data_IF_167674308833
#
_entry.id   IF_167674308833
#
_cell.length_a   1.000
_cell.length_b   1.000
_cell.length_c   1.000
_cell.angle_alpha   90.00
_cell.angle_beta   90.00
_cell.angle_gamma   90.00
#
_symmetry.space_group_name_H-M   'P 1'
#
loop_
_entity.id
_entity.type
_entity.pdbx_description
1 polymer ?
#
# COMPACT_ATOMS: atom_id res chain seq x y z
N UNK A 1 11.51 13.60 30.27
CA UNK A 1 11.76 14.21 29.19
C UNK A 1 11.39 13.27 27.85
N UNK A 2 11.10 13.66 27.05
CA UNK A 2 10.46 12.38 25.96
C UNK A 2 12.16 12.62 24.92
N UNK A 3 12.77 11.25 24.88
CA UNK A 3 14.18 11.94 24.65
C UNK A 3 13.94 12.05 22.98
N UNK A 4 12.88 11.98 22.12
CA UNK A 4 12.59 12.28 20.80
C UNK A 4 11.29 13.10 20.39
N UNK A 5 11.10 13.94 19.90
CA UNK A 5 10.04 14.77 19.46
C UNK A 5 9.17 14.49 18.48
N UNK A 6 7.87 13.97 17.82
CA UNK A 6 7.43 13.84 17.28
C UNK A 6 7.48 14.44 15.79
N UNK A 7 8.32 15.93 15.54
CA UNK A 7 9.17 16.31 14.41
C UNK A 7 10.43 15.42 14.12
N UNK A 8 11.15 15.07 14.80
CA UNK A 8 12.16 14.51 14.81
C UNK A 8 11.88 12.67 14.08
N UNK A 9 10.84 12.06 14.98
CA UNK A 9 10.59 11.52 14.11
C UNK A 9 9.67 11.32 12.68
N UNK A 10 9.16 12.17 12.64
CA UNK A 10 9.05 12.80 11.12
C UNK A 10 9.88 12.82 9.89
N UNK A 11 10.77 13.21 10.87
CA UNK A 11 11.68 13.81 9.44
C UNK A 11 12.73 12.75 9.68
N UNK A 12 12.73 11.57 10.31
CA UNK A 12 13.54 10.38 10.19
C UNK A 12 12.45 9.31 9.26
N UNK A 13 11.00 9.30 9.42
CA UNK A 13 10.32 8.77 8.29
C UNK A 13 10.47 9.21 6.96
N UNK A 14 11.06 10.44 6.68
CA UNK A 14 11.24 11.21 5.21
C UNK A 14 12.22 10.90 4.52
N UNK A 15 13.48 11.13 5.52
CA UNK A 15 14.26 10.19 5.21
C UNK A 15 14.68 9.02 4.69
N UNK A 16 14.02 8.09 5.47
CA UNK A 16 13.66 6.61 4.95
C UNK A 16 13.05 6.61 4.01
N UNK A 17 12.16 7.37 3.82
CA UNK A 17 10.95 7.60 2.52
C UNK A 17 11.67 7.88 1.81
N UNK A 18 12.98 8.81 1.51
CA UNK A 18 13.90 9.25 0.42
C UNK A 18 14.61 8.17 0.56
N UNK A 19 15.26 7.53 0.86
CA UNK A 19 16.06 5.86 1.12
C UNK A 19 15.17 4.98 0.27
N UNK A 20 14.04 5.09 0.57
CA UNK A 20 13.39 3.68 -0.80
C UNK A 20 12.99 4.05 -1.83
N UNK A 21 12.88 5.61 -2.02
CA UNK A 21 12.61 6.18 -3.65
C UNK A 21 14.23 5.71 -3.99
N UNK A 22 15.18 5.40 -3.69
CA UNK A 22 16.08 5.35 -4.48
C UNK A 22 16.78 3.39 -4.63
N UNK A 23 15.88 2.84 -4.25
CA UNK A 23 16.24 1.71 -4.49
C UNK A 23 16.00 1.26 -5.44
N UNK A 24 16.32 -0.16 -6.02
CA UNK A 24 16.05 -0.67 -7.72
C UNK A 24 14.73 -1.03 -7.63
N UNK A 25 13.99 -1.50 -6.64
CA UNK A 25 12.62 -1.91 -6.85
C UNK A 25 12.34 -1.06 -7.67
N UNK A 26 11.94 0.62 -6.85
CA UNK A 26 11.35 1.78 -7.14
C UNK A 26 11.57 2.15 -8.14
N UNK A 27 13.15 2.21 -9.15
CA UNK A 27 13.59 2.71 -9.92
C UNK A 27 13.07 1.59 -11.04
N UNK A 28 12.78 0.67 -11.12
CA UNK A 28 12.31 -0.54 -12.00
C UNK A 28 10.74 0.14 -12.61
N UNK A 29 10.14 0.41 -10.89
CA UNK A 29 8.84 0.84 -11.48
C UNK A 29 8.94 1.91 -12.15
N UNK A 30 9.39 3.06 -11.82
CA UNK A 30 9.45 4.56 -12.53
C UNK A 30 9.82 3.95 -13.96
N UNK A 31 10.59 3.00 -14.61
CA UNK A 31 10.98 2.76 -15.89
C UNK A 31 9.42 1.61 -16.68
N UNK A 32 8.86 1.26 -15.94
CA UNK A 32 7.50 0.63 -16.19
C UNK A 32 7.13 2.02 -16.31
N UNK A 33 6.46 2.16 -15.60
CA UNK A 33 5.49 3.26 -15.10
C UNK A 33 5.69 4.45 -16.77
N UNK A 34 7.10 4.96 -17.07
CA UNK A 34 7.49 5.53 -18.33
C UNK A 34 6.60 4.95 -19.59
N UNK A 35 7.54 3.39 -19.44
CA UNK A 35 6.85 2.92 -20.60
C UNK A 35 5.14 2.30 -20.90
N UNK A 36 4.33 2.54 -19.91
CA UNK A 36 2.74 2.44 -19.67
C UNK A 36 2.32 4.13 -20.36
N UNK A 37 3.37 5.75 -19.98
CA UNK A 37 2.52 6.15 -20.22
C UNK A 37 3.09 6.60 -21.65
N UNK A 38 3.82 6.44 -22.05
CA UNK A 38 4.16 6.05 -23.55
C UNK A 38 3.14 5.61 -24.43
N UNK A 39 2.88 4.05 -24.34
CA UNK A 39 1.99 3.54 -24.65
C UNK A 39 0.69 4.21 -25.30
N UNK A 40 0.49 4.13 -26.44
CA UNK A 40 -1.05 4.74 -26.75
C UNK A 40 -2.30 3.65 -26.20
N UNK A 41 -1.52 2.59 -26.76
CA UNK A 41 -3.09 1.18 -26.68
C UNK A 41 -3.45 1.87 -25.27
N UNK A 42 -2.70 1.57 -24.30
CA UNK A 42 -2.90 1.99 -22.94
C UNK A 42 -3.51 2.76 -23.10
N UNK A 43 -2.75 4.00 -23.20
CA UNK A 43 -3.54 4.62 -23.25
C UNK A 43 -4.88 5.92 -23.54
N UNK A 44 -5.27 4.89 -24.74
CA UNK A 44 -6.62 5.01 -25.42
C UNK A 44 -7.81 3.93 -24.57
N UNK A 45 -6.98 2.92 -23.76
CA UNK A 45 -8.14 2.05 -23.25
C UNK A 45 -8.64 2.72 -22.11
N UNK A 46 -7.06 3.26 -21.57
CA UNK A 46 -7.51 4.23 -20.00
C UNK A 46 -8.58 5.22 -20.28
N UNK A 47 -8.43 6.15 -21.33
CA UNK A 47 -9.34 7.22 -21.48
C UNK A 47 -10.86 6.97 -22.26
N UNK A 48 -11.00 5.56 -22.60
CA UNK A 48 -12.23 5.07 -22.54
C UNK A 48 -13.03 4.39 -21.67
N UNK A 49 -12.32 4.00 -20.89
CA UNK A 49 -12.73 3.68 -19.40
C UNK A 49 -12.99 4.52 -18.38
N UNK A 50 -12.34 5.64 -18.49
CA UNK A 50 -12.34 7.10 -17.53
C UNK A 50 -13.68 7.54 -18.14
N UNK A 51 -14.13 7.84 -19.36
CA UNK A 51 -15.44 8.18 -20.08
C UNK A 51 -16.54 7.42 -19.57
N UNK A 52 -16.40 5.79 -20.00
CA UNK A 52 -17.30 5.32 -18.88
C UNK A 52 -17.65 5.37 -17.85
N UNK A 53 -16.30 5.38 -17.00
CA UNK A 53 -16.51 6.02 -15.53
C UNK A 53 -17.90 6.89 -15.61
N UNK A 54 -16.96 8.22 -15.87
CA UNK A 54 -18.20 9.25 -16.13
C UNK A 54 -19.79 8.71 -16.31
N UNK A 55 -19.89 7.63 -17.68
CA UNK A 55 -21.57 7.64 -18.33
C UNK A 55 -22.43 6.98 -16.69
N UNK A 56 -21.36 5.81 -16.14
CA UNK A 56 -21.89 5.12 -14.92
C UNK A 56 -22.13 6.36 -14.30
N UNK A 57 -21.42 6.56 -13.53
CA UNK A 57 -21.92 8.12 -12.23
C UNK A 57 -23.06 9.00 -12.79
N UNK A 58 -23.21 9.62 -13.89
CA UNK A 58 -24.36 9.39 -14.38
C UNK A 58 -25.48 8.90 -14.57
N UNK A 59 -25.58 7.98 -14.86
CA UNK A 59 -26.56 6.93 -14.92
C UNK A 59 -27.14 6.19 -13.71
N UNK A 60 -26.59 6.44 -12.67
CA UNK A 60 -26.35 5.67 -11.58
C UNK A 60 -27.36 7.16 -10.53
N UNK A 61 -26.51 8.50 -10.94
CA UNK A 61 -27.00 9.56 -10.13
C UNK A 61 -28.89 9.71 -10.99
N UNK A 62 -29.25 9.31 -12.16
CA UNK A 62 -30.55 9.06 -12.72
C UNK A 62 -31.56 7.83 -12.60
N UNK A 63 -31.05 6.69 -11.92
CA UNK A 63 -31.70 5.43 -11.55
C UNK A 63 -31.55 4.60 -12.85
N UNK A 64 -30.89 4.96 -14.27
CA UNK A 64 -30.97 4.13 -15.28
C UNK A 64 -29.89 3.40 -15.38
N UNK A 65 -30.57 1.66 -14.23
CA UNK A 65 -30.40 0.51 -14.22
C UNK A 65 -29.69 0.14 -15.43
N UNK A 66 -30.31 -0.45 -16.31
CA UNK A 66 -30.62 -1.21 -17.50
C UNK A 66 -29.14 -0.48 -18.12
N UNK A 67 -28.96 0.80 -18.01
CA UNK A 67 -27.77 1.43 -19.03
C UNK A 67 -26.08 1.30 -18.10
N UNK A 68 -26.89 1.83 -16.85
CA UNK A 68 -25.79 1.62 -15.72
C UNK A 68 -24.88 0.11 -15.96
N UNK A 69 -25.59 -1.17 -15.91
CA UNK A 69 -24.63 -2.64 -16.09
C UNK A 69 -24.00 -2.76 -17.37
N UNK A 70 -25.08 -2.13 -18.34
CA UNK A 70 -24.26 -2.57 -19.84
C UNK A 70 -23.13 -1.61 -19.56
N UNK A 71 -23.28 -0.12 -19.34
CA UNK A 71 -21.67 0.55 -18.84
C UNK A 71 -20.51 0.33 -17.94
N UNK A 72 -21.29 -0.44 -16.98
CA UNK A 72 -19.87 -1.39 -16.28
C UNK A 72 -19.43 -2.55 -16.64
N UNK A 73 -20.31 -3.19 -17.68
CA UNK A 73 -19.69 -5.21 -18.22
C UNK A 73 -18.78 -4.01 -19.84
N UNK A 74 -18.83 -2.98 -20.19
CA UNK A 74 -18.41 -2.67 -20.95
C UNK A 74 -16.69 -1.89 -20.19
N UNK A 75 -16.91 -1.59 -19.35
CA UNK A 75 -15.73 -1.07 -18.19
C UNK A 75 -14.96 -2.19 -17.48
N UNK A 76 -15.64 -3.33 -17.35
CA UNK A 76 -15.08 -4.56 -16.87
C UNK A 76 -14.06 -5.38 -18.61
N UNK A 77 -14.44 -5.17 -19.84
CA UNK A 77 -14.33 -5.85 -20.66
C UNK A 77 -12.85 -4.99 -21.11
N UNK A 78 -13.08 -3.84 -21.06
CA UNK A 78 -11.69 -3.15 -21.19
C UNK A 78 -10.99 -3.26 -20.44
N UNK A 79 -11.58 -3.26 -18.75
CA UNK A 79 -10.16 -3.88 -17.90
C UNK A 79 -9.48 -4.77 -17.89
N UNK A 80 -9.57 -6.18 -18.31
CA UNK A 80 -9.63 -7.19 -19.14
C UNK A 80 -8.57 -7.52 -20.08
N UNK A 81 -9.09 -6.44 -21.12
CA UNK A 81 -7.92 -5.88 -22.68
C UNK A 81 -6.88 -5.34 -21.67
N UNK A 82 -7.24 -4.29 -20.86
CA UNK A 82 -6.21 -3.55 -20.44
C UNK A 82 -4.87 -4.48 -19.63
N UNK A 83 -5.54 -5.39 -19.11
CA UNK A 83 -4.61 -6.44 -18.41
C UNK A 83 -3.86 -7.98 -19.14
N UNK A 84 -4.69 -8.01 -20.19
CA UNK A 84 -3.74 -8.20 -21.50
C UNK A 84 -2.39 -8.19 -21.65
N UNK A 85 -2.13 -6.93 -21.84
CA UNK A 85 -1.26 -5.92 -22.42
C UNK A 85 0.45 -6.50 -21.24
N UNK A 86 0.73 -6.94 -22.04
CA UNK A 86 2.43 -7.41 -21.23
C UNK A 86 2.53 -5.87 -20.49
N UNK A 87 2.93 -5.01 -20.67
CA UNK A 87 3.67 -4.01 -20.10
C UNK A 87 2.94 -3.39 -19.07
N UNK A 88 1.03 -4.00 -18.87
CA UNK A 88 0.45 -3.58 -17.84
C UNK A 88 0.94 -4.75 -16.49
N UNK A 89 0.88 -5.51 -17.21
CA UNK A 89 1.19 -6.96 -16.54
C UNK A 89 2.63 -7.00 -15.94
N UNK A 90 4.05 -6.73 -16.63
CA UNK A 90 4.92 -5.66 -15.64
C UNK A 90 4.89 -4.93 -14.77
N UNK A 91 3.99 -3.88 -15.08
CA UNK A 91 3.41 -2.93 -13.99
C UNK A 91 3.14 -3.12 -12.68
N UNK A 92 1.72 -4.18 -13.09
CA UNK A 92 1.24 -4.54 -11.86
C UNK A 92 2.27 -5.40 -10.24
N UNK A 93 2.62 -6.02 -11.55
CA UNK A 93 4.04 -6.87 -10.56
C UNK A 93 4.85 -5.89 -9.87
N UNK A 94 5.76 -4.74 -10.34
CA UNK A 94 6.24 -3.64 -9.80
C UNK A 94 5.80 -3.07 -8.79
N UNK A 95 4.37 -2.72 -9.12
CA UNK A 95 3.35 -2.38 -7.76
C UNK A 95 3.16 -2.89 -6.56
N UNK A 96 3.73 -4.69 -7.12
CA UNK A 96 3.49 -5.96 -6.04
C UNK A 96 4.64 -5.55 -5.25
N UNK A 97 5.79 -5.41 -6.00
CA UNK A 97 7.52 -5.89 -5.46
C UNK A 97 7.40 -4.12 -4.32
N UNK A 98 6.65 -2.94 -4.90
CA UNK A 98 6.81 -1.99 -3.88
C UNK A 98 6.04 -1.96 -2.70
N UNK A 99 4.62 -2.37 -3.05
CA UNK A 99 3.62 -2.54 -1.89
C UNK A 99 4.52 -3.29 -0.97
N UNK A 100 4.95 -4.88 -1.11
CA UNK A 100 6.03 -5.84 -0.04
C UNK A 100 7.33 -5.00 0.33
N UNK A 101 7.56 -4.13 0.02
CA UNK A 101 8.89 -3.27 0.57
C UNK A 101 8.04 -2.79 1.89
N UNK A 102 7.44 -1.51 0.97
CA UNK A 102 6.35 -0.75 2.09
C UNK A 102 6.11 -1.79 3.53
N UNK A 103 5.36 -2.91 3.43
CA UNK A 103 4.57 -3.68 4.29
C UNK A 103 6.08 -4.17 4.80
N UNK A 104 7.33 -4.73 4.67
CA UNK A 104 8.39 -5.17 4.99
C UNK A 104 8.53 -4.27 6.11
N UNK A 105 8.71 -2.90 5.48
CA UNK A 105 9.20 -1.74 6.65
C UNK A 105 8.12 -1.50 7.64
N UNK A 106 7.39 -1.08 7.48
CA UNK A 106 5.90 -1.10 8.43
C UNK A 106 5.92 -2.50 8.90
N UNK A 107 6.19 -3.14 9.27
CA UNK A 107 5.99 -4.73 10.05
C UNK A 107 7.43 -4.41 10.83
N UNK A 108 8.54 -4.33 9.95
CA UNK A 108 9.82 -3.97 11.18
C UNK A 108 9.82 -2.77 12.01
N UNK A 109 9.18 -1.64 11.46
CA UNK A 109 8.72 -0.67 12.59
C UNK A 109 8.59 -0.78 13.63
N UNK A 110 7.19 -1.09 13.75
CA UNK A 110 5.88 -1.81 14.33
C UNK A 110 6.79 -3.26 15.45
N UNK A 111 7.01 -4.63 14.68
CA UNK A 111 7.53 -4.95 15.56
C UNK A 111 8.96 -4.54 16.43
N UNK A 112 9.58 -3.54 16.22
CA UNK A 112 10.74 -3.30 16.52
C UNK A 112 10.60 -2.54 17.70
N UNK A 113 9.30 -1.15 17.32
CA UNK A 113 8.55 -0.71 18.64
C UNK A 113 8.04 -1.56 19.63
N UNK A 114 7.46 -2.56 19.52
CA UNK A 114 6.90 -3.56 20.25
C UNK A 114 7.84 -4.21 21.22
N UNK A 115 9.11 -4.97 20.73
CA UNK A 115 10.03 -5.36 21.32
C UNK A 115 10.87 -4.54 21.98
N UNK A 116 11.43 -3.18 21.85
CA UNK A 116 11.43 -2.29 22.90
C UNK A 116 10.42 -1.34 24.13
N UNK A 117 9.54 -1.74 23.49
CA UNK A 117 8.52 -1.38 25.01
C UNK A 117 8.37 -2.78 25.88
N UNK A 118 9.01 -3.78 25.58
CA UNK A 118 8.70 -4.66 26.53
C UNK A 118 10.04 -4.83 27.04
N UNK A 119 11.26 -4.94 26.56
CA UNK A 119 12.56 -4.54 27.25
C UNK A 119 12.56 -3.64 28.17
N UNK A 120 11.94 -2.26 27.64
CA UNK A 120 12.18 -1.09 28.60
C UNK A 120 11.00 -1.21 29.77
N UNK A 121 10.22 -1.79 29.89
CA UNK A 121 8.93 -2.47 30.62
C UNK A 121 9.87 -3.31 31.63
N UNK A 122 10.67 -4.24 31.45
CA UNK A 122 11.30 -5.13 32.19
C UNK A 122 10.37 -6.87 31.67
N UNK A 123 9.72 -6.45 30.33
CA UNK A 123 9.04 -8.06 30.12
C UNK A 123 9.77 -8.98 29.76
N UNK A 124 9.06 -9.76 28.58
CA UNK A 124 9.92 -10.83 28.16
C UNK A 124 9.38 -11.23 27.03
N UNK A 125 10.92 -11.06 25.90
CA UNK A 125 10.57 -11.02 24.88
C UNK A 125 9.98 -11.84 24.27
N UNK A 126 10.23 -13.31 24.77
CA UNK A 126 9.92 -14.97 24.17
C UNK A 126 8.06 -15.02 24.32
N UNK A 127 7.52 -14.56 25.55
CA UNK A 127 6.02 -14.35 25.47
C UNK A 127 5.49 -13.39 24.90
N UNK A 128 6.22 -12.22 24.83
CA UNK A 128 5.53 -10.91 23.97
C UNK A 128 4.70 -10.06 25.37
N UNK A 129 5.22 -10.36 26.72
CA UNK A 129 4.81 -9.90 27.81
C UNK A 129 5.75 -8.42 28.35
N UNK A 130 5.15 -7.80 28.59
CA UNK A 130 5.57 -6.66 29.28
C UNK A 130 5.83 -6.41 30.54
N UNK A 131 6.82 -5.99 31.16
CA UNK A 131 6.83 -6.10 33.10
C UNK A 131 5.90 -6.34 33.73
N UNK A 132 4.68 -5.14 33.27
CA UNK A 132 3.92 -4.72 34.09
C UNK A 132 2.44 -6.38 34.40
N UNK A 133 2.65 -6.57 33.08
CA UNK A 133 1.98 -8.13 32.98
C UNK A 133 2.33 -9.41 33.92
N UNK A 134 3.20 -9.26 33.76
CA UNK A 134 4.58 -10.67 34.33
C UNK A 134 4.12 -10.07 35.64
N UNK A 135 4.39 -9.06 36.28
CA UNK A 135 4.21 -8.55 37.79
C UNK A 135 2.48 -8.91 38.19
N UNK A 136 1.49 -8.71 37.28
CA UNK A 136 -0.18 -9.02 37.93
C UNK A 136 0.01 -10.46 37.80
N UNK A 137 0.83 -11.31 36.76
CA UNK A 137 0.05 -13.08 37.02
C UNK A 137 0.97 -13.39 38.09
N UNK A 138 2.28 -13.24 38.37
CA UNK A 138 2.86 -13.01 39.60
C UNK A 138 2.16 -13.31 40.90
N UNK A 139 1.48 -11.95 40.66
CA UNK A 139 0.81 -11.40 42.21
C UNK A 139 -0.44 -12.67 42.33
N UNK A 140 -1.39 -12.90 40.95
CA UNK A 140 -2.40 -13.83 40.89
C UNK A 140 -2.57 -14.91 41.51
N UNK A 141 -0.98 -15.68 41.37
CA UNK A 141 -0.83 -16.77 41.63
C UNK A 141 0.27 -17.12 43.25
N UNK A 142 0.01 -16.24 44.17
CA UNK A 142 0.50 -15.97 45.39
C UNK A 142 -0.57 -16.19 46.17
#
# INVERSE_FOLDING_TARGET
MAEYTRKQILDEAKRLANMLANTEEIDRFKQVESKINDNQKVQQLITKIKTLQKQAVNFQAYGKTEALKKVEQEIDRLHAEVDEIPIVQEFKETQGVVNDVLQLVSGTISREVTNNVITSTGGDLLSGKTGTNLKDESANHS
#
